data_IF_078223366863
#
_entry.id   IF_078223366863
#
_cell.length_a   1.000
_cell.length_b   1.000
_cell.length_c   1.000
_cell.angle_alpha   90.00
_cell.angle_beta   90.00
_cell.angle_gamma   90.00
#
_symmetry.space_group_name_H-M   'P 1'
#
loop_
_entity.id
_entity.type
_entity.pdbx_description
1 polymer ?
#
# COMPACT_ATOMS: atom_id res chain seq x y z
N UNK A 1 26.70 -0.74 16.97
CA UNK A 1 25.94 -1.07 15.66
C UNK A 1 24.58 -0.82 15.39
N UNK A 2 24.43 0.52 15.04
CA UNK A 2 23.13 0.55 14.89
C UNK A 2 22.16 0.13 13.95
N UNK A 3 21.04 -0.15 14.68
CA UNK A 3 20.00 -1.01 13.41
C UNK A 3 20.09 -0.33 12.67
N UNK A 4 19.85 -0.05 11.05
CA UNK A 4 19.00 0.69 10.06
C UNK A 4 17.95 0.39 10.37
N UNK A 5 16.99 1.27 10.79
CA UNK A 5 15.85 1.36 10.93
C UNK A 5 15.40 1.18 9.67
N UNK A 6 14.66 0.15 8.98
CA UNK A 6 14.18 -0.29 7.80
C UNK A 6 13.06 0.07 7.99
N UNK A 7 12.84 1.79 7.63
CA UNK A 7 11.31 2.45 7.99
C UNK A 7 10.32 2.11 6.95
N UNK A 8 9.22 1.21 7.51
CA UNK A 8 8.03 0.21 6.86
C UNK A 8 7.73 1.73 5.52
N UNK A 9 7.57 1.44 4.53
CA UNK A 9 7.67 1.73 3.33
C UNK A 9 6.04 2.19 3.18
N UNK A 10 4.94 1.65 3.31
CA UNK A 10 3.62 1.93 3.82
C UNK A 10 2.83 2.79 4.55
N UNK A 11 4.01 2.99 5.62
CA UNK A 11 3.14 4.08 6.87
C UNK A 11 2.68 5.14 6.42
N UNK A 12 2.95 5.76 5.76
CA UNK A 12 2.57 7.14 5.37
C UNK A 12 1.49 7.13 4.41
N UNK A 13 1.05 6.20 2.89
CA UNK A 13 0.10 6.02 2.58
C UNK A 13 -1.19 5.19 3.34
N UNK A 14 -0.66 3.91 4.31
CA UNK A 14 -1.52 3.42 5.08
C UNK A 14 -2.55 4.15 5.50
N UNK A 15 -1.05 5.07 6.27
CA UNK A 15 -2.24 6.36 7.69
C UNK A 15 -3.36 7.15 6.76
N UNK A 16 -2.96 7.88 5.29
CA UNK A 16 -3.84 8.38 4.59
C UNK A 16 -4.77 7.21 4.12
N UNK A 17 -4.86 5.96 3.93
CA UNK A 17 -5.75 5.36 3.89
C UNK A 17 -6.93 5.13 5.07
N UNK A 18 -6.42 4.81 5.84
CA UNK A 18 -6.85 5.06 7.69
C UNK A 18 -8.32 6.12 7.83
N UNK A 19 -7.33 7.23 7.44
CA UNK A 19 -7.85 8.73 7.56
C UNK A 19 -8.92 8.86 6.60
N UNK A 20 -9.14 8.53 5.66
CA UNK A 20 -9.85 8.30 4.64
C UNK A 20 -11.16 7.30 4.51
N UNK A 21 -10.76 6.52 5.74
CA UNK A 21 -11.81 5.15 5.79
C UNK A 21 -12.47 6.00 6.88
N UNK A 22 -11.93 6.79 7.73
CA UNK A 22 -12.03 7.30 9.07
C UNK A 22 -11.68 6.82 10.44
N UNK A 23 -11.16 5.25 10.29
CA UNK A 23 -10.26 4.52 11.36
C UNK A 23 -9.55 3.19 10.87
N UNK A 24 -9.01 2.85 11.68
CA UNK A 24 -8.36 1.17 11.27
C UNK A 24 -9.92 -0.01 11.36
N UNK A 25 -10.53 0.52 12.20
CA UNK A 25 -11.74 -0.53 12.12
C UNK A 25 -12.96 -0.52 10.66
N UNK A 26 -12.73 0.91 10.41
CA UNK A 26 -13.56 1.24 9.20
C UNK A 26 -13.06 0.67 7.70
N UNK A 27 -11.89 0.93 8.05
CA UNK A 27 -10.52 0.62 6.68
C UNK A 27 -10.92 -0.61 6.93
N UNK A 28 -10.61 -1.78 7.87
CA UNK A 28 -11.22 -3.42 7.82
C UNK A 28 -12.25 -3.51 7.37
N UNK A 29 -13.61 -3.19 7.12
CA UNK A 29 -14.83 -3.06 7.12
C UNK A 29 -14.84 -3.02 5.33
N UNK A 30 -14.51 -2.04 5.02
CA UNK A 30 -14.14 -1.58 3.51
C UNK A 30 -13.22 -2.75 2.87
N UNK A 31 -12.03 -3.14 3.38
CA UNK A 31 -11.07 -4.52 3.12
C UNK A 31 -12.06 -5.56 2.71
N UNK A 32 -12.72 -5.69 3.62
CA UNK A 32 -13.63 -7.25 4.13
C UNK A 32 -14.54 -7.55 2.76
N UNK A 33 -14.97 -6.28 2.12
CA UNK A 33 -15.71 -6.61 0.86
C UNK A 33 -15.68 -6.83 -0.39
N UNK A 34 -13.87 -6.78 -0.24
CA UNK A 34 -12.62 -6.81 -1.15
C UNK A 34 -12.01 -8.43 -0.91
N UNK A 35 -11.55 -8.55 0.14
CA UNK A 35 -10.83 -9.65 0.52
C UNK A 35 -11.22 -10.80 1.76
N UNK A 36 -11.43 -11.49 1.99
CA UNK A 36 -11.87 -12.18 2.87
C UNK A 36 -11.50 -12.25 4.56
N UNK A 37 -11.67 -11.62 5.07
CA UNK A 37 -11.72 -11.83 6.57
C UNK A 37 -10.32 -10.98 6.75
N UNK A 38 -10.43 -9.76 6.46
CA UNK A 38 -9.38 -8.48 7.03
C UNK A 38 -10.35 -8.34 8.37
N UNK A 39 -9.33 -7.62 9.44
CA UNK A 39 -9.53 -7.35 10.61
C UNK A 39 -8.47 -6.78 10.97
N UNK A 40 -9.11 -5.17 11.87
CA UNK A 40 -8.77 -4.31 12.69
C UNK A 40 -6.72 -4.44 12.80
N UNK A 41 -6.48 -5.64 13.59
CA UNK A 41 -5.28 -6.25 13.76
C UNK A 41 -4.31 -6.57 12.74
N UNK A 42 -4.93 -6.68 11.57
CA UNK A 42 -3.92 -6.98 10.11
C UNK A 42 -3.06 -6.02 10.10
N UNK A 43 -4.30 -4.35 9.78
CA UNK A 43 -3.69 -2.99 9.80
C UNK A 43 -2.94 -2.42 10.57
N UNK A 44 -2.99 -2.71 11.79
CA UNK A 44 -2.15 -2.40 13.00
C UNK A 44 -1.02 -3.30 12.78
N UNK A 45 -0.87 -4.72 12.54
CA UNK A 45 0.44 -5.68 12.21
C UNK A 45 1.04 -4.76 10.90
N UNK A 46 0.41 -4.56 9.87
CA UNK A 46 0.95 -3.75 8.61
C UNK A 46 1.43 -2.34 9.12
N UNK A 47 1.22 -1.60 10.15
CA UNK A 47 1.58 -0.62 10.57
C UNK A 47 3.35 -0.48 11.16
N UNK A 48 2.92 -2.03 11.81
CA UNK A 48 4.12 -2.36 12.47
C UNK A 48 5.20 -3.01 12.03
N UNK A 49 4.83 -3.69 10.52
CA UNK A 49 5.78 -4.45 9.92
C UNK A 49 6.91 -3.66 9.17
N UNK A 50 8.06 -4.11 9.27
CA UNK A 50 9.01 -3.49 8.41
C UNK A 50 8.86 -3.53 6.76
N UNK A 51 8.02 -4.69 6.60
CA UNK A 51 7.89 -4.42 5.07
C UNK A 51 6.81 -3.75 4.21
N UNK A 52 6.08 -3.41 5.51
CA UNK A 52 4.27 -2.77 5.66
C UNK A 52 3.65 -3.70 5.01
N UNK A 53 2.74 -3.19 3.71
CA UNK A 53 1.56 -3.65 3.58
C UNK A 53 1.92 -5.14 2.33
N UNK A 54 1.48 -6.20 2.60
CA UNK A 54 1.33 -7.26 1.47
C UNK A 54 1.03 -6.66 0.45
N UNK A 55 1.66 -6.89 -0.87
CA UNK A 55 1.16 -6.68 -1.91
C UNK A 55 -0.13 -7.08 -2.27
N UNK A 56 -0.44 -8.13 -1.72
CA UNK A 56 -1.96 -8.95 -2.10
C UNK A 56 -2.97 -7.70 -1.59
N UNK A 57 -2.77 -7.08 -0.57
CA UNK A 57 -3.76 -6.63 -0.05
C UNK A 57 -3.58 -4.56 -0.83
N UNK A 58 -2.71 -4.39 -1.19
CA UNK A 58 -2.79 -3.41 -1.91
C UNK A 58 -3.42 -2.82 -2.73
N UNK A 59 -3.46 -3.93 -3.68
CA UNK A 59 -4.76 -3.87 -4.80
C UNK A 59 -6.37 -3.37 -4.00
N UNK A 60 -6.75 -4.10 -3.06
CA UNK A 60 -7.83 -3.91 -2.49
C UNK A 60 -8.05 -2.59 -1.60
N UNK A 61 -6.71 -2.30 -1.23
CA UNK A 61 -6.61 -0.80 -0.99
C UNK A 61 -6.85 0.05 -1.68
N UNK A 62 -6.36 0.07 -2.82
CA UNK A 62 -6.82 1.02 -4.15
C UNK A 62 -8.06 1.23 -4.23
N UNK A 63 -8.91 -0.20 -4.45
CA UNK A 63 -9.83 -0.39 -4.97
C UNK A 63 -11.47 0.41 -4.09
N UNK A 64 -10.35 0.60 -2.56
CA UNK A 64 -12.07 0.93 -2.04
C UNK A 64 -11.01 2.49 -1.18
N UNK A 65 -9.93 2.95 -1.87
CA UNK A 65 -9.01 4.49 -1.53
C UNK A 65 -9.22 5.23 -2.25
N UNK A 66 -8.53 6.47 -2.46
CA UNK A 66 -7.35 7.16 -3.59
C UNK A 66 -6.23 6.79 -3.41
N UNK A 67 -5.87 5.99 -2.41
CA UNK A 67 -4.89 5.14 -2.23
C UNK A 67 -3.86 4.33 -3.14
N UNK A 68 -3.03 4.54 -4.05
CA UNK A 68 -2.10 3.58 -5.40
C UNK A 68 -1.78 2.61 -4.09
N UNK A 69 -1.83 1.11 -4.99
CA UNK A 69 -0.82 0.38 -4.40
C UNK A 69 0.93 1.30 -5.22
N UNK A 70 1.47 1.75 -5.90
CA UNK A 70 2.38 2.46 -5.63
C UNK A 70 2.75 3.45 -4.51
N UNK A 71 1.75 3.93 -4.20
CA UNK A 71 1.59 4.46 -2.82
C UNK A 71 2.21 4.20 -1.66
N UNK A 72 1.34 2.73 -1.54
CA UNK A 72 1.60 1.49 -0.40
C UNK A 72 3.40 1.14 -0.63
N UNK A 73 3.70 1.41 -2.26
CA UNK A 73 5.00 0.06 -1.97
C UNK A 73 5.71 0.71 -3.08
N UNK A 74 6.31 2.17 -2.39
CA UNK A 74 7.23 2.92 -3.51
C UNK A 74 8.31 2.43 -3.62
N UNK A 75 9.07 1.72 -2.85
CA UNK A 75 10.24 1.07 -2.99
C UNK A 75 10.28 -0.70 -3.63
N UNK A 76 9.55 -0.66 -3.88
CA UNK A 76 9.35 -2.34 -4.96
C UNK A 76 8.29 -2.48 -5.79
N UNK A 77 7.11 -2.10 -5.60
CA UNK A 77 5.77 -1.67 -6.69
C UNK A 77 6.38 -2.98 -7.76
N UNK A 78 7.44 -2.67 -8.95
CA UNK A 78 7.75 -2.94 -9.97
C UNK A 78 7.88 -4.50 -9.88
N UNK A 79 8.18 -4.64 -8.86
CA UNK A 79 8.75 -6.33 -8.52
C UNK A 79 7.23 -7.07 -8.64
N UNK A 80 6.31 -6.43 -8.40
CA UNK A 80 4.80 -7.34 -8.34
C UNK A 80 3.85 -6.34 -9.18
N UNK A 81 4.20 -5.90 -10.17
CA UNK A 81 3.16 -5.26 -10.79
C UNK A 81 4.17 -4.19 -11.97
N UNK A 82 4.73 -5.79 -12.54
CA UNK A 82 5.94 -5.11 -13.94
C UNK A 82 4.89 -4.43 -15.08
N UNK A 83 3.91 -4.72 -15.11
CA UNK A 83 2.89 -4.32 -16.01
C UNK A 83 2.19 -3.30 -15.98
N UNK A 84 3.05 -2.05 -14.56
CA UNK A 84 2.48 -0.87 -14.68
C UNK A 84 3.42 0.11 -15.15
N UNK A 85 4.77 -0.80 -15.19
CA UNK A 85 5.72 0.30 -16.03
C UNK A 85 5.30 0.67 -17.65
N UNK A 86 4.51 -0.72 -18.41
CA UNK A 86 4.16 -0.17 -19.94
C UNK A 86 3.10 0.49 -19.67
N UNK A 87 2.39 0.92 -18.80
CA UNK A 87 1.03 1.53 -18.49
C UNK A 87 1.35 2.83 -18.18
N UNK A 88 2.57 3.20 -18.23
CA UNK A 88 3.08 4.84 -18.53
C UNK A 88 4.23 4.84 -19.27
N UNK A 89 3.73 4.99 -20.58
CA UNK A 89 4.85 5.42 -21.22
C UNK A 89 5.39 6.99 -21.82
N UNK A 90 4.78 7.84 -20.14
CA UNK A 90 5.21 9.42 -20.40
C UNK A 90 6.70 9.48 -19.50
N UNK A 91 7.50 8.71 -19.33
CA UNK A 91 8.48 8.71 -18.20
C UNK A 91 9.45 8.36 -19.21
N UNK A 92 9.61 8.19 -20.30
CA UNK A 92 10.89 7.58 -22.15
C UNK A 92 10.78 8.86 -22.71
N UNK A 93 9.74 10.06 -22.04
CA UNK A 93 9.69 11.24 -23.36
C UNK A 93 10.48 12.12 -22.70
N UNK A 94 11.82 12.45 -22.44
CA UNK A 94 12.58 13.73 -22.04
C UNK A 94 13.60 12.94 -22.40
N UNK A 95 14.13 12.53 -23.89
CA UNK A 95 15.48 12.46 -24.46
C UNK A 95 14.98 12.92 -25.76
N UNK A 96 14.92 14.07 -25.94
CA UNK A 96 14.98 14.87 -27.52
C UNK A 96 16.36 15.47 -27.53
#
# INVERSE_FOLDING_TARGET
MSKATFQNQSVNALQKAIEYAGSQSALAVLLSGHQQNIKQPHIQKWLKSPVGVPAEHCVAIEQVTPITRIDLRPNDWWKFWPELIERFPLLKRESS
#
